data_IF_802713604470
#
_entry.id   IF_802713604470
#
_cell.length_a   1.000
_cell.length_b   1.000
_cell.length_c   1.000
_cell.angle_alpha   90.00
_cell.angle_beta   90.00
_cell.angle_gamma   90.00
#
_symmetry.space_group_name_H-M   'P 1'
#
loop_
_entity.id
_entity.type
_entity.pdbx_description
1 polymer ?
#
# COMPACT_ATOMS: atom_id res chain seq x y z
N UNK A 1 -51.20 18.56 16.66
CA UNK A 1 -50.18 18.72 16.92
C UNK A 1 -49.42 19.01 18.31
N UNK A 2 -50.36 18.33 18.91
CA UNK A 2 -49.75 17.72 20.74
C UNK A 2 -49.66 16.25 20.26
N UNK A 3 -49.42 15.45 19.20
CA UNK A 3 -49.44 13.92 18.69
C UNK A 3 -48.49 13.80 19.04
N UNK A 4 -47.60 14.74 17.77
CA UNK A 4 -45.96 14.59 17.19
C UNK A 4 -45.32 14.21 18.21
N UNK A 5 -45.12 14.97 19.31
CA UNK A 5 -44.46 15.12 20.65
C UNK A 5 -44.47 14.33 21.13
N UNK A 6 -45.32 13.38 21.67
CA UNK A 6 -45.67 12.63 22.29
C UNK A 6 -45.35 10.95 21.67
N UNK A 7 -45.65 10.64 20.26
CA UNK A 7 -45.42 9.68 19.40
C UNK A 7 -43.51 9.83 19.21
N UNK A 8 -43.15 10.94 19.39
CA UNK A 8 -41.68 11.51 18.82
C UNK A 8 -40.91 10.49 19.92
N UNK A 9 -41.69 10.56 21.16
CA UNK A 9 -40.18 9.96 22.51
C UNK A 9 -40.42 8.45 22.34
N UNK A 10 -41.58 7.84 21.64
CA UNK A 10 -41.83 6.21 21.32
C UNK A 10 -41.01 5.89 20.80
N UNK A 11 -40.45 7.04 19.28
CA UNK A 11 -39.90 6.62 18.46
C UNK A 11 -38.59 6.81 18.34
N UNK A 12 -38.23 7.84 19.51
CA UNK A 12 -36.71 7.82 19.80
C UNK A 12 -36.32 6.94 20.39
N UNK A 13 -36.83 6.25 21.31
CA UNK A 13 -36.69 4.69 22.03
C UNK A 13 -36.29 3.33 20.96
N UNK A 14 -37.07 3.28 20.10
CA UNK A 14 -37.29 2.93 19.06
C UNK A 14 -35.53 3.03 18.49
N UNK A 15 -35.90 4.00 18.11
CA UNK A 15 -34.19 4.21 16.91
C UNK A 15 -33.27 4.19 17.83
N UNK A 16 -33.24 4.36 19.14
CA UNK A 16 -31.90 4.39 20.13
C UNK A 16 -32.35 2.85 20.37
N UNK A 17 -32.81 2.07 20.59
CA UNK A 17 -32.45 0.63 20.56
C UNK A 17 -31.76 -0.68 19.27
N UNK A 18 -32.53 0.17 18.26
CA UNK A 18 -32.13 -0.46 16.79
C UNK A 18 -30.47 -0.03 16.67
N UNK A 19 -30.25 1.19 16.58
CA UNK A 19 -28.57 2.04 16.57
C UNK A 19 -27.96 0.66 17.71
N UNK A 20 -28.68 0.89 18.73
CA UNK A 20 -27.87 0.31 19.96
C UNK A 20 -27.18 -1.68 19.55
N UNK A 21 -28.36 -2.10 18.48
CA UNK A 21 -28.16 -3.64 17.83
C UNK A 21 -27.45 -2.75 16.26
N UNK A 22 -26.71 -2.30 16.20
CA UNK A 22 -25.66 -1.44 15.17
C UNK A 22 -26.54 -1.75 13.84
N UNK A 23 -28.15 -1.61 13.92
CA UNK A 23 -28.89 -1.22 12.74
C UNK A 23 -28.25 0.10 12.32
N UNK A 24 -27.85 0.47 11.36
CA UNK A 24 -27.74 1.61 10.45
C UNK A 24 -28.65 3.11 10.62
N UNK A 25 -28.03 4.56 10.37
CA UNK A 25 -29.29 5.59 10.99
C UNK A 25 -30.52 5.54 9.86
N UNK A 26 -30.27 5.34 8.21
CA UNK A 26 -31.39 5.03 7.57
C UNK A 26 -32.12 3.91 7.59
N UNK A 27 -31.66 2.82 7.99
CA UNK A 27 -32.47 1.68 8.27
C UNK A 27 -33.45 1.79 9.85
N UNK A 28 -32.64 2.46 10.53
CA UNK A 28 -33.86 2.72 11.69
C UNK A 28 -34.68 3.30 11.30
N UNK A 29 -34.68 4.23 10.72
CA UNK A 29 -35.22 5.06 10.18
C UNK A 29 -36.29 4.68 9.22
N UNK A 30 -36.08 4.02 8.80
CA UNK A 30 -37.33 3.35 7.51
C UNK A 30 -38.30 1.79 8.45
N UNK A 31 -37.76 1.67 9.48
CA UNK A 31 -38.27 1.12 10.73
C UNK A 31 -39.33 1.67 11.55
N UNK A 32 -39.24 3.13 11.45
CA UNK A 32 -40.22 4.03 11.94
C UNK A 32 -41.48 4.45 11.38
N UNK A 33 -40.63 4.67 9.60
CA UNK A 33 -41.89 4.55 8.85
C UNK A 33 -42.64 3.88 8.51
N UNK A 34 -42.12 2.58 8.25
CA UNK A 34 -42.89 1.05 8.13
C UNK A 34 -43.87 0.49 9.26
N UNK A 35 -43.29 1.16 10.54
CA UNK A 35 -44.25 1.03 11.75
C UNK A 35 -45.44 2.17 11.83
N UNK A 36 -46.46 1.97 13.16
CA UNK A 36 -47.53 2.85 13.17
C UNK A 36 -47.52 4.15 14.03
N UNK A 37 -46.46 4.52 14.30
CA UNK A 37 -45.89 5.80 14.98
C UNK A 37 -46.73 7.04 14.57
N UNK A 38 -47.83 7.08 14.26
CA UNK A 38 -48.73 8.03 13.82
C UNK A 38 -48.66 9.33 12.49
N UNK A 39 -48.91 10.11 12.96
CA UNK A 39 -48.18 11.67 12.12
C UNK A 39 -46.63 11.56 11.74
N UNK A 40 -45.78 10.76 12.93
CA UNK A 40 -44.20 10.74 12.62
C UNK A 40 -43.68 9.78 11.35
N UNK A 41 -44.69 8.73 11.35
CA UNK A 41 -44.10 7.76 10.24
C UNK A 41 -44.79 8.13 8.91
N UNK A 42 -45.49 9.66 9.20
CA UNK A 42 -45.42 9.79 7.63
C UNK A 42 -44.46 10.71 7.40
N UNK A 43 -43.87 11.17 8.41
CA UNK A 43 -42.72 12.17 7.56
C UNK A 43 -41.56 11.23 6.95
N UNK A 44 -41.61 10.35 8.00
CA UNK A 44 -40.56 9.40 7.50
C UNK A 44 -40.94 9.28 5.79
N UNK A 45 -41.78 8.59 5.84
CA UNK A 45 -42.02 7.99 4.49
C UNK A 45 -42.39 9.09 3.58
N UNK A 46 -42.17 9.80 4.01
CA UNK A 46 -42.65 11.53 2.88
C UNK A 46 -40.83 11.30 2.60
N UNK A 47 -40.33 11.69 3.76
CA UNK A 47 -38.49 11.64 3.25
C UNK A 47 -38.14 10.39 2.38
N UNK A 48 -38.54 9.15 2.61
CA UNK A 48 -38.10 8.33 1.81
C UNK A 48 -38.51 8.16 0.44
N UNK A 49 -40.09 8.55 0.58
CA UNK A 49 -40.16 8.64 -1.35
C UNK A 49 -39.28 10.12 -1.82
N UNK A 50 -39.42 10.98 -1.11
CA UNK A 50 -38.78 12.11 -1.90
C UNK A 50 -37.46 11.33 -2.59
N UNK A 51 -36.84 10.53 -1.75
CA UNK A 51 -35.23 9.84 -1.87
C UNK A 51 -35.51 9.31 -3.25
N UNK A 52 -36.74 7.80 -3.02
CA UNK A 52 -36.90 7.25 -4.50
C UNK A 52 -37.45 8.26 -5.80
N UNK A 53 -38.00 9.22 -5.60
CA UNK A 53 -38.16 10.48 -6.30
C UNK A 53 -36.67 10.94 -6.79
N UNK A 54 -35.65 10.69 -6.67
CA UNK A 54 -34.28 10.74 -7.10
C UNK A 54 -33.82 12.45 -6.47
N UNK A 55 -34.04 12.48 -5.06
CA UNK A 55 -33.16 13.42 -4.43
C UNK A 55 -32.21 12.66 -3.38
N UNK A 56 -31.47 13.77 -3.02
CA UNK A 56 -30.35 12.88 -1.67
C UNK A 56 -31.24 12.90 -0.78
N UNK A 57 -30.67 11.43 0.06
CA UNK A 57 -31.71 11.08 1.39
C UNK A 57 -31.21 12.61 2.45
N UNK A 58 -29.93 12.93 2.32
CA UNK A 58 -29.73 13.95 3.38
C UNK A 58 -30.53 14.92 3.09
N UNK A 59 -30.84 15.86 1.90
CA UNK A 59 -31.72 16.89 1.52
C UNK A 59 -32.94 16.68 1.76
N UNK A 60 -33.58 15.73 1.36
CA UNK A 60 -34.53 15.05 2.04
C UNK A 60 -35.07 15.31 3.38
N UNK A 61 -34.13 15.01 4.41
CA UNK A 61 -34.26 14.93 5.84
C UNK A 61 -34.10 16.55 6.26
N UNK A 62 -33.20 17.79 5.20
CA UNK A 62 -33.48 18.81 4.97
C UNK A 62 -34.11 19.65 4.73
N UNK A 63 -35.15 19.19 3.93
CA UNK A 63 -36.21 19.66 3.28
C UNK A 63 -37.47 19.65 4.67
N UNK A 64 -37.31 18.40 5.32
CA UNK A 64 -38.82 17.86 6.46
C UNK A 64 -38.12 18.64 7.51
N UNK A 65 -36.75 18.90 7.93
CA UNK A 65 -36.38 19.78 9.38
C UNK A 65 -36.94 21.09 8.84
N UNK A 66 -37.24 21.78 7.94
CA UNK A 66 -37.46 22.67 7.40
C UNK A 66 -39.02 23.21 7.38
N UNK A 67 -39.80 22.07 7.03
CA UNK A 67 -41.01 22.50 6.99
C UNK A 67 -41.63 21.68 7.99
N UNK A 68 -41.03 21.07 9.22
CA UNK A 68 -41.50 20.61 10.65
C UNK A 68 -41.70 21.72 11.44
N UNK A 69 -43.44 21.95 12.40
CA UNK A 69 -43.84 23.21 13.05
C UNK A 69 -43.33 21.89 14.37
N UNK A 70 -42.61 20.81 14.50
CA UNK A 70 -42.48 20.44 16.14
C UNK A 70 -41.27 20.57 16.12
N UNK A 71 -40.31 21.72 17.19
CA UNK A 71 -39.09 21.69 17.70
C UNK A 71 -38.14 20.19 18.25
N UNK A 72 -38.62 19.50 18.72
CA UNK A 72 -38.44 17.99 19.04
C UNK A 72 -38.05 17.50 17.65
N UNK A 73 -39.22 17.11 16.68
CA UNK A 73 -38.51 16.14 15.35
C UNK A 73 -37.64 16.82 14.80
N UNK A 74 -37.42 18.35 14.46
CA UNK A 74 -36.29 19.16 14.22
C UNK A 74 -35.03 18.72 14.65
N UNK A 75 -34.84 18.59 15.98
CA UNK A 75 -34.03 18.65 16.72
C UNK A 75 -33.01 16.99 16.67
N UNK A 76 -34.19 15.79 16.45
CA UNK A 76 -34.20 14.36 15.58
C UNK A 76 -33.32 14.23 14.47
N UNK A 77 -34.29 14.72 13.82
CA UNK A 77 -33.79 15.23 12.41
C UNK A 77 -32.19 15.82 12.21
N UNK A 78 -31.92 16.88 12.82
CA UNK A 78 -30.73 16.98 12.70
C UNK A 78 -30.00 16.20 13.13
N UNK A 79 -30.00 15.79 14.56
CA UNK A 79 -29.08 14.60 14.40
C UNK A 79 -28.92 13.12 14.59
N UNK A 80 -29.84 13.03 13.50
CA UNK A 80 -29.92 11.72 12.42
C UNK A 80 -29.15 12.13 10.96
N UNK A 81 -29.12 13.51 10.60
CA UNK A 81 -28.33 13.97 8.98
C UNK A 81 -26.92 13.95 9.69
N UNK A 82 -26.51 14.41 10.64
CA UNK A 82 -25.25 14.67 11.28
C UNK A 82 -24.50 13.27 11.58
N UNK A 83 -24.80 11.99 11.91
CA UNK A 83 -24.85 10.75 11.76
C UNK A 83 -23.86 10.25 10.71
N UNK A 84 -25.07 10.15 9.58
CA UNK A 84 -25.34 9.92 7.97
C UNK A 84 -23.89 10.70 7.32
N UNK A 85 -23.63 11.90 7.62
CA UNK A 85 -22.76 12.66 6.72
C UNK A 85 -21.48 12.05 7.69
N UNK A 86 -21.27 12.48 9.18
CA UNK A 86 -19.98 11.92 9.45
C UNK A 86 -19.30 10.17 9.32
N UNK A 87 -20.31 9.75 8.78
CA UNK A 87 -20.16 8.02 8.06
C UNK A 87 -19.51 7.97 7.20
N UNK A 88 -20.24 9.22 6.21
CA UNK A 88 -19.84 9.11 4.40
C UNK A 88 -18.43 9.79 4.89
N UNK A 89 -18.22 10.87 4.99
CA UNK A 89 -16.70 11.29 5.77
C UNK A 89 -15.50 10.16 5.84
N UNK A 90 -16.04 9.60 7.08
CA UNK A 90 -14.91 8.83 7.33
C UNK A 90 -14.64 7.36 6.39
N UNK A 91 -15.82 6.55 5.56
CA UNK A 91 -15.87 5.98 4.34
C UNK A 91 -14.82 6.86 3.51
N UNK A 92 -15.15 8.13 3.03
CA UNK A 92 -13.94 8.97 2.47
C UNK A 92 -12.64 8.68 2.88
N UNK A 93 -12.46 9.16 3.10
CA UNK A 93 -10.62 9.49 4.33
C UNK A 93 -10.41 7.81 4.41
N UNK A 94 -10.86 7.03 4.53
CA UNK A 94 -10.20 5.53 4.58
C UNK A 94 -10.23 5.05 3.47
N UNK A 95 -10.81 5.05 2.42
CA UNK A 95 -10.51 5.35 0.79
C UNK A 95 -9.48 5.95 0.35
N UNK A 96 -9.34 6.89 0.97
CA UNK A 96 -8.24 7.82 0.65
C UNK A 96 -6.91 7.18 1.41
N UNK A 97 -6.89 6.49 2.49
CA UNK A 97 -5.95 6.17 3.22
C UNK A 97 -5.26 4.78 2.58
N UNK A 98 -6.74 3.83 2.46
CA UNK A 98 -5.91 2.67 1.68
C UNK A 98 -5.68 2.78 -0.13
N UNK A 99 -5.80 3.77 -0.78
CA UNK A 99 -5.24 4.12 -2.23
C UNK A 99 -3.65 4.99 -2.02
N UNK A 100 -3.93 5.43 -0.84
CA UNK A 100 -2.52 6.01 -0.80
C UNK A 100 -1.16 4.99 -0.33
N UNK A 101 -1.86 4.06 0.83
CA UNK A 101 -0.99 2.74 1.60
C UNK A 101 -0.85 1.75 -0.11
N UNK A 102 -1.54 1.52 -1.11
CA UNK A 102 -1.80 0.61 -1.79
C UNK A 102 -0.68 1.45 -3.04
N UNK A 103 -0.28 2.40 -2.92
CA UNK A 103 0.29 3.63 -3.70
C UNK A 103 1.65 3.34 -3.33
N UNK A 104 1.79 3.12 -2.06
CA UNK A 104 3.05 3.33 -1.36
C UNK A 104 3.84 2.06 -1.42
N UNK A 105 3.26 1.24 -0.98
CA UNK A 105 3.57 -0.38 -1.46
C UNK A 105 4.20 -0.90 -2.91
N UNK A 106 3.38 -0.26 -3.62
CA UNK A 106 3.86 -0.39 -5.10
C UNK A 106 4.95 0.11 -5.70
N UNK A 107 5.09 1.20 -5.01
CA UNK A 107 6.78 1.76 -4.80
C UNK A 107 7.64 1.16 -4.02
N UNK A 108 7.34 0.82 -3.44
CA UNK A 108 8.50 -0.15 -2.34
C UNK A 108 8.74 -0.96 -2.97
N UNK A 109 7.27 -1.73 -3.74
CA UNK A 109 8.24 -3.11 -4.33
C UNK A 109 8.80 -2.52 -5.24
N UNK A 110 8.79 -1.86 -6.44
CA UNK A 110 9.26 -0.94 -7.59
C UNK A 110 10.68 -1.02 -6.98
N UNK A 111 11.23 0.07 -6.21
CA UNK A 111 12.02 0.23 -5.72
C UNK A 111 13.02 -1.14 -5.02
N UNK A 112 12.24 -1.82 -4.32
CA UNK A 112 12.90 -3.38 -3.93
C UNK A 112 13.38 -3.83 -5.26
N UNK A 113 12.85 -4.41 -6.38
CA UNK A 113 12.83 -4.47 -8.06
C UNK A 113 14.02 -3.80 -8.39
N UNK A 114 14.06 -2.45 -8.20
CA UNK A 114 15.18 -1.86 -8.88
C UNK A 114 16.72 -2.02 -7.78
N UNK A 115 16.88 -2.07 -6.66
CA UNK A 115 17.83 -2.10 -5.91
C UNK A 115 18.28 -3.54 -6.03
N UNK A 116 17.39 -5.17 -6.56
CA UNK A 116 17.98 -5.96 -6.49
C UNK A 116 18.95 -6.23 -7.83
N UNK A 117 18.15 -5.18 -8.69
CA UNK A 117 18.58 -5.33 -10.80
C UNK A 117 20.22 -4.30 -10.15
N UNK A 118 20.07 -3.34 -9.67
CA UNK A 118 21.27 -2.40 -10.23
C UNK A 118 22.34 -3.50 -8.81
N UNK A 119 22.24 -4.17 -7.95
CA UNK A 119 23.09 -4.98 -7.31
C UNK A 119 23.63 -6.33 -8.03
N UNK A 120 22.15 -6.87 -8.47
CA UNK A 120 22.93 -8.10 -9.31
C UNK A 120 23.13 -7.51 -10.74
N UNK A 121 23.64 -6.26 -11.66
CA UNK A 121 24.14 -5.89 -12.65
C UNK A 121 25.74 -6.10 -12.45
N UNK A 122 26.30 -5.19 -10.89
CA UNK A 122 27.20 -4.79 -10.88
C UNK A 122 27.91 -6.42 -10.42
N UNK A 123 27.19 -7.18 -9.76
CA UNK A 123 27.75 -8.79 -9.39
C UNK A 123 28.37 -9.57 -10.37
N UNK A 124 27.23 -8.99 -11.41
CA UNK A 124 27.89 -10.13 -13.11
C UNK A 124 29.42 -9.25 -13.23
N UNK A 125 28.95 -8.18 -13.55
CA UNK A 125 30.37 -7.72 -14.21
C UNK A 125 31.67 -7.67 -13.21
N UNK A 126 31.81 -7.86 -11.59
CA UNK A 126 33.50 -8.01 -11.28
C UNK A 126 33.46 -9.72 -11.25
N UNK A 127 31.92 -10.33 -11.17
CA UNK A 127 32.55 -11.58 -11.15
C UNK A 127 32.69 -12.79 -12.52
N UNK A 128 33.23 -11.52 -13.58
CA UNK A 128 33.17 -12.50 -15.04
C UNK A 128 34.79 -11.50 -15.23
N UNK A 129 34.73 -10.20 -14.59
CA UNK A 129 35.98 -9.48 -15.38
C UNK A 129 37.09 -9.80 -14.29
N UNK A 130 37.28 -9.93 -13.44
CA UNK A 130 38.88 -10.55 -12.41
C UNK A 130 39.32 -11.89 -12.90
N UNK A 131 38.30 -12.89 -12.98
CA UNK A 131 39.09 -14.01 -13.53
C UNK A 131 39.49 -13.75 -15.24
N UNK A 132 38.85 -13.10 -15.99
CA UNK A 132 39.12 -13.26 -17.06
C UNK A 132 40.96 -12.15 -17.37
N UNK A 133 41.01 -10.83 -16.40
CA UNK A 133 42.49 -10.21 -16.01
C UNK A 133 43.19 -11.08 -15.08
N UNK A 134 42.70 -11.99 -14.89
CA UNK A 134 44.07 -12.95 -14.22
C UNK A 134 44.15 -14.15 -14.81
N UNK A 135 43.93 -14.73 -15.61
CA UNK A 135 44.25 -15.41 -16.97
C UNK A 135 45.12 -14.83 -17.68
N UNK A 136 44.64 -13.59 -18.73
CA UNK A 136 45.57 -12.65 -19.37
C UNK A 136 46.95 -12.57 -18.66
N UNK A 137 46.94 -12.03 -17.69
CA UNK A 137 48.26 -12.17 -17.32
C UNK A 137 49.03 -12.90 -16.74
N UNK A 138 48.50 -13.74 -16.68
CA UNK A 138 49.12 -15.70 -16.58
C UNK A 138 49.63 -16.13 -17.97
N UNK A 139 48.89 -15.65 -19.02
CA UNK A 139 49.31 -16.43 -20.53
C UNK A 139 49.95 -15.08 -20.96
N UNK A 140 50.23 -13.72 -20.21
CA UNK A 140 51.49 -13.03 -20.93
C UNK A 140 52.36 -12.93 -20.37
N UNK A 141 52.74 -13.50 -19.04
CA UNK A 141 53.79 -13.86 -18.32
C UNK A 141 54.31 -15.24 -18.69
N UNK A 142 53.48 -16.31 -19.16
CA UNK A 142 54.11 -17.63 -19.96
C UNK A 142 54.49 -17.16 -20.88
N UNK A 143 54.06 -16.36 -22.02
CA UNK A 143 54.59 -15.59 -23.22
C UNK A 143 55.74 -15.37 -23.14
N UNK A 144 56.08 -14.82 -22.09
CA UNK A 144 57.60 -13.44 -21.93
C UNK A 144 58.29 -14.33 -21.07
N UNK A 145 58.01 -15.69 -20.10
CA UNK A 145 59.15 -16.54 -19.93
C UNK A 145 59.52 -17.53 -21.31
N UNK A 146 58.73 -17.72 -22.05
CA UNK A 146 58.33 -18.74 -23.14
C UNK A 146 60.35 -17.88 -24.37
N UNK A 147 59.42 -16.17 -24.42
CA UNK A 147 60.53 -15.72 -25.19
C UNK A 147 61.66 -15.46 -24.53
N UNK A 148 61.86 -15.34 -23.38
CA UNK A 148 63.32 -15.58 -22.32
C UNK A 148 63.45 -17.00 -22.50
N UNK A 149 63.79 -17.91 -22.89
CA UNK A 149 64.16 -19.18 -23.22
C UNK A 149 64.58 -19.62 -24.45
N UNK A 150 63.53 -18.96 -25.62
CA UNK A 150 64.35 -19.37 -26.84
C UNK A 150 64.65 -18.03 -27.56
N UNK A 151 65.94 -17.12 -26.42
CA UNK A 151 66.67 -16.61 -27.61
C UNK A 151 66.66 -14.90 -27.81
N UNK A 152 65.83 -14.40 -26.71
CA UNK A 152 65.25 -13.07 -26.11
C UNK A 152 65.51 -11.87 -27.25
N UNK A 153 64.57 -11.72 -27.78
CA UNK A 153 63.98 -10.59 -28.85
C UNK A 153 63.62 -9.30 -27.74
N UNK A 154 62.48 -8.74 -28.39
CA UNK A 154 62.21 -6.81 -27.44
C UNK A 154 61.69 -7.74 -26.30
N UNK A 155 61.04 -8.98 -26.30
CA UNK A 155 60.41 -9.46 -24.98
C UNK A 155 61.22 -10.23 -24.35
N UNK A 156 62.57 -10.29 -24.29
CA UNK A 156 63.49 -11.18 -23.92
C UNK A 156 63.83 -10.56 -22.43
N UNK A 157 63.60 -8.70 -22.41
CA UNK A 157 64.33 -8.25 -21.10
C UNK A 157 63.55 -7.41 -20.69
N UNK A 158 61.97 -7.59 -20.95
CA UNK A 158 60.70 -7.29 -19.73
C UNK A 158 60.64 -8.14 -18.84
N UNK A 159 60.62 -7.29 -17.71
CA UNK A 159 60.29 -7.64 -16.15
C UNK A 159 59.69 -8.53 -16.28
N UNK A 160 59.39 -10.12 -15.87
CA UNK A 160 58.47 -11.18 -15.21
C UNK A 160 58.07 -10.64 -13.86
N UNK A 161 56.72 -10.58 -13.35
CA UNK A 161 56.71 -11.19 -12.42
C UNK A 161 57.40 -12.39 -11.68
N UNK A 162 58.01 -12.26 -10.50
CA UNK A 162 58.12 -13.71 -9.76
C UNK A 162 56.96 -14.85 -9.47
N UNK A 163 57.45 -15.81 -10.14
CA UNK A 163 57.22 -17.31 -10.07
C UNK A 163 55.57 -17.57 -9.15
N UNK A 164 55.93 -17.24 -8.35
CA UNK A 164 54.93 -17.48 -7.12
C UNK A 164 53.80 -16.26 -7.10
N UNK A 165 53.78 -15.49 -7.68
CA UNK A 165 52.68 -14.29 -7.98
C UNK A 165 51.78 -14.92 -9.15
N UNK A 166 51.76 -15.71 -10.21
CA UNK A 166 50.70 -16.40 -10.65
C UNK A 166 49.89 -16.88 -9.81
N UNK A 167 50.53 -18.09 -9.16
CA UNK A 167 49.81 -18.86 -8.33
C UNK A 167 48.77 -18.32 -6.94
N UNK A 168 49.68 -17.56 -6.85
CA UNK A 168 48.97 -16.26 -5.74
C UNK A 168 47.66 -15.76 -5.95
N UNK A 169 47.93 -14.88 -7.22
CA UNK A 169 46.59 -14.58 -7.81
C UNK A 169 45.51 -15.18 -8.53
N UNK A 170 45.64 -16.52 -8.36
CA UNK A 170 44.96 -17.55 -8.92
C UNK A 170 43.95 -18.16 -7.39
N UNK A 171 44.67 -18.04 -6.26
CA UNK A 171 44.10 -18.04 -5.22
C UNK A 171 43.65 -16.98 -4.73
N UNK A 172 43.54 -15.72 -4.87
CA UNK A 172 43.31 -14.77 -4.36
C UNK A 172 41.95 -14.26 -4.63
N UNK A 173 42.18 -14.65 -6.20
CA UNK A 173 40.61 -14.84 -7.05
C UNK A 173 39.48 -15.72 -6.76
N UNK A 174 39.77 -16.99 -6.84
CA UNK A 174 39.26 -17.81 -6.01
C UNK A 174 38.44 -17.48 -5.05
N UNK A 175 39.35 -16.94 -3.88
CA UNK A 175 38.83 -16.97 -2.27
C UNK A 175 38.00 -15.59 -2.70
N UNK A 176 38.11 -14.73 -3.67
CA UNK A 176 36.93 -13.33 -4.24
C UNK A 176 35.90 -13.78 -4.47
N UNK A 177 36.04 -14.78 -5.68
CA UNK A 177 34.81 -15.17 -5.99
C UNK A 177 33.86 -16.23 -5.10
N UNK A 178 34.62 -16.58 -4.49
CA UNK A 178 34.03 -17.35 -3.24
C UNK A 178 33.33 -16.54 -2.12
N UNK A 179 33.82 -15.27 -1.83
CA UNK A 179 33.38 -14.45 -0.89
C UNK A 179 32.07 -13.67 -1.37
N UNK A 180 32.09 -13.55 -2.91
CA UNK A 180 30.86 -13.14 -3.67
C UNK A 180 30.31 -13.92 -3.41
N UNK A 181 30.06 -15.04 -3.87
CA UNK A 181 29.35 -15.85 -3.40
C UNK A 181 28.16 -16.33 -2.29
N UNK A 182 28.94 -16.15 -1.50
CA UNK A 182 28.43 -15.96 -0.11
C UNK A 182 27.88 -15.07 0.62
N UNK A 183 28.80 -13.45 0.07
CA UNK A 183 27.76 -12.57 -0.09
C UNK A 183 26.29 -12.45 -0.64
N UNK A 184 26.10 -13.14 -1.70
CA UNK A 184 24.76 -12.83 -2.51
C UNK A 184 23.91 -13.83 -1.99
N UNK A 185 24.55 -14.93 -1.59
CA UNK A 185 23.81 -16.02 -0.79
C UNK A 185 23.44 -15.66 0.43
N UNK A 186 23.59 -14.70 1.29
CA UNK A 186 23.51 -13.80 3.17
C UNK A 186 22.55 -12.58 2.37
N UNK A 187 22.20 -12.22 0.97
CA UNK A 187 21.54 -11.14 0.74
C UNK A 187 20.06 -11.69 -0.11
N UNK A 188 19.67 -13.35 0.13
CA UNK A 188 18.26 -13.79 0.00
C UNK A 188 17.83 -13.28 1.79
N UNK A 189 16.76 -12.11 1.55
CA UNK A 189 16.11 -11.90 2.64
C UNK A 189 14.99 -12.95 2.77
N UNK A 190 15.56 -14.06 3.74
CA UNK A 190 14.75 -14.77 3.86
C UNK A 190 13.42 -14.51 4.04
N UNK A 191 12.28 -15.49 3.72
CA UNK A 191 11.01 -15.41 4.48
C UNK A 191 10.94 -15.37 5.80
#
# INVERSE_FOLDING_TARGET
>A
MATVDQELLYAIRGIEVLLESGVGVAEAMKHIADEDYGDLSNVFKQIFRDTEGGKNFSDSIRTQMRSTDSPGLRKVLSSLIMSIEEDTNVIDRLRSIAEKEARERRVNLDNFIEGLTSTSEQFIIVSILIPIIVVIGAVVNGLVESAKASGGGFMGNTPTMPDACVPALFIVATISIAGMIVQTKAKEPGV
#
